data_IF_407423334728
#
_entry.id   IF_407423334728
#
_cell.length_a   1.000
_cell.length_b   1.000
_cell.length_c   1.000
_cell.angle_alpha   90.00
_cell.angle_beta   90.00
_cell.angle_gamma   90.00
#
_symmetry.space_group_name_H-M   'P 1'
#
loop_
_entity.id
_entity.type
_entity.pdbx_description
1 polymer ?
#
# COMPACT_ATOMS: atom_id res chain seq x y z
N UNK A 1 13.58 -9.52 1.58
CA UNK A 1 14.44 -10.72 1.00
C UNK A 1 16.14 -9.57 0.86
N UNK A 2 17.49 -10.92 1.49
CA UNK A 2 18.45 -10.31 1.74
C UNK A 2 19.63 -11.37 0.52
N UNK A 3 20.22 -10.70 -0.04
CA UNK A 3 21.27 -11.26 -0.78
C UNK A 3 22.44 -10.65 -0.39
N UNK A 4 23.81 -11.55 -0.44
CA UNK A 4 24.94 -11.00 -0.39
C UNK A 4 26.11 -10.84 -1.77
N UNK A 5 26.28 -9.77 -1.71
CA UNK A 5 27.27 -9.85 -2.90
C UNK A 5 28.49 -9.56 -2.62
N UNK A 6 29.53 -10.88 -3.33
CA UNK A 6 31.08 -11.00 -3.41
C UNK A 6 31.15 -10.13 -4.50
N UNK A 7 32.60 -8.66 -3.93
CA UNK A 7 33.32 -7.99 -4.60
C UNK A 7 34.69 -8.66 -4.71
N UNK A 8 35.53 -7.94 -5.14
CA UNK A 8 37.03 -8.27 -5.13
C UNK A 8 37.75 -7.92 -3.90
N UNK A 9 36.97 -7.64 -2.68
CA UNK A 9 37.40 -6.51 -1.51
C UNK A 9 36.32 -6.80 -0.50
N UNK A 10 35.08 -7.57 -0.78
CA UNK A 10 34.20 -6.59 -0.13
C UNK A 10 33.01 -7.69 -0.05
N UNK A 11 32.33 -7.54 1.01
CA UNK A 11 30.97 -8.21 0.86
C UNK A 11 29.92 -6.94 1.36
N UNK A 12 28.83 -6.88 0.80
CA UNK A 12 28.01 -6.08 0.06
C UNK A 12 26.22 -6.66 0.44
N UNK A 13 25.72 -5.85 1.04
CA UNK A 13 24.69 -6.66 1.54
C UNK A 13 23.55 -5.69 0.61
N UNK A 14 22.49 -6.66 0.18
CA UNK A 14 21.33 -5.92 -1.03
C UNK A 14 20.37 -6.22 -0.27
N UNK A 15 19.06 -5.40 -0.16
CA UNK A 15 18.16 -5.63 0.90
C UNK A 15 16.99 -5.83 -0.80
N UNK A 16 15.80 -6.75 -0.85
CA UNK A 16 14.63 -6.56 -1.39
C UNK A 16 13.90 -5.86 -0.30
N UNK A 17 12.33 -5.47 -0.94
CA UNK A 17 11.26 -4.73 -0.29
C UNK A 17 10.33 -4.44 -1.04
N UNK A 18 9.17 -5.48 -0.80
CA UNK A 18 8.20 -5.15 -1.46
C UNK A 18 7.28 -4.08 -0.84
N UNK A 19 6.79 -3.04 -1.54
CA UNK A 19 6.76 -1.60 -0.99
C UNK A 19 4.74 -1.99 -0.81
N UNK A 20 4.41 -1.18 0.55
CA UNK A 20 3.24 -1.49 1.13
C UNK A 20 2.80 -0.50 1.58
N UNK A 21 1.53 -0.32 1.99
CA UNK A 21 0.33 0.53 2.16
C UNK A 21 0.14 0.85 4.13
N UNK A 22 0.03 -0.87 3.89
CA UNK A 22 -0.59 -1.21 5.51
C UNK A 22 0.99 -1.55 6.26
N UNK A 23 1.59 -1.15 6.68
CA UNK A 23 3.02 -1.60 7.47
C UNK A 23 3.17 -1.38 8.66
N UNK A 24 2.24 -1.36 9.14
CA UNK A 24 1.55 -1.85 10.80
C UNK A 24 1.02 -3.08 10.98
N UNK A 25 0.34 -3.82 9.95
CA UNK A 25 0.10 -5.16 9.92
C UNK A 25 1.18 -6.07 9.22
N UNK A 26 1.34 -7.34 10.01
CA UNK A 26 1.98 -8.31 9.31
C UNK A 26 1.78 -8.62 8.12
N UNK A 27 2.58 -8.77 7.32
CA UNK A 27 2.22 -8.92 5.95
C UNK A 27 2.32 -10.43 5.42
N UNK A 28 1.42 -11.40 6.34
CA UNK A 28 1.50 -13.03 5.79
C UNK A 28 1.14 -13.28 4.63
N UNK A 29 0.48 -13.01 4.05
CA UNK A 29 0.62 -13.06 2.29
C UNK A 29 2.09 -12.90 1.73
N UNK A 30 3.29 -12.30 2.50
CA UNK A 30 4.43 -12.06 2.07
C UNK A 30 5.50 -12.91 2.63
N UNK A 31 5.12 -13.46 4.22
CA UNK A 31 5.72 -14.52 5.00
C UNK A 31 4.53 -15.53 5.63
N UNK A 32 4.25 -16.33 4.88
CA UNK A 32 3.44 -17.56 5.20
C UNK A 32 4.80 -18.93 6.34
N UNK A 33 4.08 -19.13 6.88
CA UNK A 33 4.92 -20.22 7.25
C UNK A 33 5.98 -20.74 6.96
N UNK A 34 7.10 -21.00 7.55
CA UNK A 34 8.34 -20.72 7.17
C UNK A 34 9.00 -22.07 7.34
N UNK A 35 9.46 -22.78 6.58
CA UNK A 35 10.39 -24.05 7.41
C UNK A 35 11.59 -24.18 8.22
N UNK A 36 11.46 -24.62 9.08
CA UNK A 36 12.60 -24.50 10.58
C UNK A 36 13.99 -25.41 10.00
N UNK A 37 14.78 -24.51 9.34
CA UNK A 37 16.26 -24.45 8.48
C UNK A 37 17.30 -25.23 10.07
N UNK A 38 17.32 -25.25 11.35
CA UNK A 38 18.22 -25.39 12.31
C UNK A 38 17.91 -27.18 12.62
N UNK A 39 16.43 -27.52 12.22
CA UNK A 39 16.13 -28.94 12.78
C UNK A 39 16.14 -29.54 11.49
N UNK A 40 16.64 -31.12 11.98
CA UNK A 40 16.76 -32.05 11.20
C UNK A 40 14.88 -33.06 11.59
N UNK A 41 14.57 -32.44 9.98
CA UNK A 41 13.34 -33.59 9.31
C UNK A 41 13.38 -34.72 9.96
N UNK A 42 14.29 -35.72 9.56
CA UNK A 42 14.93 -37.21 9.43
C UNK A 42 16.29 -36.78 9.95
N UNK A 43 16.23 -38.33 10.38
CA UNK A 43 17.60 -38.74 10.88
C UNK A 43 17.97 -39.75 9.62
N UNK A 44 19.49 -39.69 9.26
CA UNK A 44 20.47 -40.34 8.47
C UNK A 44 19.71 -41.72 8.14
N UNK A 45 19.18 -42.70 9.09
CA UNK A 45 18.73 -43.88 8.92
C UNK A 45 17.44 -43.88 8.31
N UNK A 46 16.53 -43.18 8.82
CA UNK A 46 15.30 -42.67 8.52
C UNK A 46 15.01 -42.28 6.80
N UNK A 47 16.03 -41.69 6.74
CA UNK A 47 15.79 -41.22 5.31
C UNK A 47 16.84 -42.51 4.43
N UNK A 48 17.60 -42.76 4.69
CA UNK A 48 17.88 -44.36 3.97
C UNK A 48 17.08 -45.05 3.66
N UNK A 49 16.02 -45.55 4.99
CA UNK A 49 15.42 -46.35 4.92
C UNK A 49 14.11 -45.54 4.02
N UNK A 50 13.79 -44.85 3.17
CA UNK A 50 13.51 -44.06 2.25
C UNK A 50 12.08 -43.81 3.13
N UNK A 51 11.82 -42.71 3.66
CA UNK A 51 10.93 -42.05 4.40
C UNK A 51 11.18 -40.94 4.09
N UNK A 52 9.85 -40.26 3.71
CA UNK A 52 9.26 -39.13 3.66
C UNK A 52 8.42 -38.29 5.27
N UNK A 53 9.46 -37.33 5.61
CA UNK A 53 8.02 -36.45 6.38
C UNK A 53 8.19 -34.81 6.04
N UNK A 54 7.39 -34.36 5.86
CA UNK A 54 7.15 -33.08 5.63
C UNK A 54 8.11 -32.22 6.85
N UNK A 55 8.29 -31.10 6.51
CA UNK A 55 9.83 -30.23 6.89
C UNK A 55 8.44 -29.35 8.10
N UNK A 56 8.94 -29.37 9.54
CA UNK A 56 8.31 -28.21 10.39
C UNK A 56 8.08 -26.74 9.92
N UNK A 57 6.81 -26.59 9.89
CA UNK A 57 6.93 -24.96 9.78
C UNK A 57 6.53 -23.97 10.72
N UNK A 58 7.00 -22.66 11.14
CA UNK A 58 6.74 -21.92 12.27
C UNK A 58 6.22 -20.54 11.46
N UNK A 59 5.49 -19.91 12.00
CA UNK A 59 4.98 -18.40 11.58
C UNK A 59 6.55 -17.86 11.92
N UNK A 60 6.33 -16.63 11.03
CA UNK A 60 7.42 -15.63 11.22
C UNK A 60 6.40 -14.12 12.11
N UNK A 61 5.52 -14.25 12.02
CA UNK A 61 4.25 -13.49 12.80
C UNK A 61 5.24 -13.06 14.32
N UNK A 62 5.47 -11.75 14.37
CA UNK A 62 5.88 -11.50 16.10
C UNK A 62 4.63 -11.64 16.98
N UNK A 63 4.61 -11.30 18.13
CA UNK A 63 3.62 -11.82 19.03
C UNK A 63 2.46 -10.89 19.22
N UNK A 64 3.35 -9.33 19.53
CA UNK A 64 2.73 -8.43 18.86
C UNK A 64 2.11 -7.72 18.04
N UNK A 65 1.96 -8.54 16.87
CA UNK A 65 1.59 -7.94 15.64
C UNK A 65 0.06 -8.82 15.51
N UNK A 66 -0.75 -8.15 14.69
CA UNK A 66 -1.81 -8.29 14.18
C UNK A 66 -1.59 -8.72 12.43
N UNK A 67 -2.01 -10.20 11.72
CA UNK A 67 -1.71 -10.16 10.71
C UNK A 67 -2.77 -9.31 9.55
N UNK A 68 -2.08 -8.65 8.33
CA UNK A 68 -3.00 -8.36 7.09
C UNK A 68 -4.53 -8.93 7.04
N UNK A 69 -4.35 -10.08 6.68
CA UNK A 69 -5.92 -11.21 6.71
C UNK A 69 -6.74 -10.45 7.89
N UNK A 70 -6.42 -10.37 9.02
CA UNK A 70 -7.37 -9.79 9.83
C UNK A 70 -7.49 -8.01 10.10
N UNK A 71 -6.91 -7.70 9.52
CA UNK A 71 -6.60 -6.33 9.35
C UNK A 71 -8.91 -5.65 9.38
N UNK A 72 -8.92 -4.74 9.93
CA UNK A 72 -10.17 -4.13 9.51
C UNK A 72 -10.15 -3.51 8.51
N UNK A 73 -11.15 -4.18 7.70
CA UNK A 73 -11.17 -3.73 5.90
C UNK A 73 -11.86 -2.07 5.79
N UNK A 74 -10.84 -1.70 5.44
CA UNK A 74 -11.03 0.25 5.28
C UNK A 74 -12.47 0.37 4.69
N UNK A 75 -13.27 1.14 5.38
CA UNK A 75 -14.26 1.65 4.47
C UNK A 75 -13.45 2.47 2.98
N UNK A 76 -14.04 2.30 1.73
CA UNK A 76 -13.70 3.11 -0.05
C UNK A 76 -13.79 4.29 1.05
N UNK A 77 -12.34 5.48 0.87
CA UNK A 77 -12.43 6.52 0.48
C UNK A 77 -13.17 7.18 -0.07
N UNK A 78 -14.03 8.29 0.02
CA UNK A 78 -14.43 8.51 -1.01
C UNK A 78 -13.02 9.27 -2.28
N UNK A 79 -13.16 9.33 -3.31
CA UNK A 79 -12.55 10.71 -4.03
C UNK A 79 -13.11 11.44 -3.80
N UNK A 80 -11.69 12.50 -3.54
CA UNK A 80 -12.39 13.73 -3.23
C UNK A 80 -12.63 14.76 -4.26
N UNK A 81 -12.19 14.21 -5.82
CA UNK A 81 -11.70 14.87 -6.77
C UNK A 81 -12.70 14.11 -7.22
N UNK A 82 -13.89 14.24 -8.55
CA UNK A 82 -14.78 14.00 -9.30
C UNK A 82 -14.14 14.94 -10.57
N UNK A 83 -13.61 14.28 -11.40
CA UNK A 83 -12.88 14.72 -13.12
C UNK A 83 -13.95 14.79 -13.36
N UNK A 84 -14.22 16.21 -13.51
CA UNK A 84 -15.55 16.84 -14.08
C UNK A 84 -16.78 16.65 -14.07
N UNK A 85 -17.38 17.48 -13.65
CA UNK A 85 -18.75 17.43 -13.18
C UNK A 85 -19.17 18.46 -14.23
N UNK A 86 -20.22 17.95 -15.18
CA UNK A 86 -21.00 18.74 -16.18
C UNK A 86 -21.86 20.19 -16.05
N UNK A 87 -22.55 19.70 -14.67
CA UNK A 87 -23.77 21.09 -14.21
C UNK A 87 -22.83 21.96 -13.55
N UNK A 88 -21.64 21.71 -13.25
CA UNK A 88 -20.63 22.99 -12.64
C UNK A 88 -20.62 23.96 -13.67
N UNK A 89 -20.11 23.18 -15.32
CA UNK A 89 -19.37 23.90 -16.41
C UNK A 89 -20.25 25.36 -16.51
N UNK A 90 -19.79 26.02 -16.40
CA UNK A 90 -20.61 27.97 -16.90
C UNK A 90 -19.56 28.17 -18.31
N UNK A 91 -19.84 28.37 -19.34
CA UNK A 91 -19.26 28.16 -20.37
C UNK A 91 -18.73 29.95 -20.31
N UNK A 92 -17.95 29.91 -20.90
CA UNK A 92 -16.90 31.84 -20.81
C UNK A 92 -18.11 33.03 -21.27
N UNK A 93 -19.07 32.24 -21.90
CA UNK A 93 -19.85 33.83 -22.42
C UNK A 93 -20.68 34.01 -21.00
N UNK A 94 -21.06 32.91 -20.47
CA UNK A 94 -22.00 33.32 -19.07
C UNK A 94 -21.43 33.85 -17.94
N UNK A 95 -20.05 33.91 -17.59
CA UNK A 95 -18.78 34.13 -17.05
C UNK A 95 -18.79 35.90 -17.75
N UNK A 96 -19.18 35.88 -18.84
CA UNK A 96 -19.06 37.50 -19.39
C UNK A 96 -20.56 38.12 -18.80
N UNK A 97 -21.07 37.47 -18.77
CA UNK A 97 -22.67 38.12 -18.37
C UNK A 97 -22.69 38.55 -17.08
N UNK A 98 -22.25 37.72 -16.40
CA UNK A 98 -21.79 38.04 -14.74
C UNK A 98 -21.09 39.05 -14.30
N UNK A 99 -19.95 39.17 -14.82
CA UNK A 99 -19.25 40.37 -15.68
C UNK A 99 -19.64 41.86 -15.25
N UNK A 100 -20.77 41.60 -16.55
CA UNK A 100 -21.06 43.08 -17.30
C UNK A 100 -22.63 43.48 -15.98
N UNK A 101 -23.32 42.09 -15.63
CA UNK A 101 -24.49 42.55 -15.08
C UNK A 101 -23.76 42.97 -13.94
N UNK A 102 -22.82 42.61 -12.89
CA UNK A 102 -22.30 43.55 -11.60
C UNK A 102 -21.55 44.76 -12.14
N UNK A 103 -20.57 45.33 -13.31
CA UNK A 103 -20.26 46.22 -13.36
C UNK A 103 -21.64 47.31 -13.29
N UNK A 104 -22.65 46.94 -14.19
CA UNK A 104 -23.54 48.07 -14.08
C UNK A 104 -24.43 48.03 -12.72
N UNK A 105 -24.82 47.31 -11.44
CA UNK A 105 -24.77 47.57 -10.35
C UNK A 105 -24.14 48.52 -9.46
N UNK A 106 -22.89 48.44 -10.04
CA UNK A 106 -22.10 49.04 -9.09
C UNK A 106 -22.15 50.40 -9.52
N UNK A 107 -21.99 50.97 -10.64
CA UNK A 107 -22.42 52.10 -11.54
C UNK A 107 -23.63 52.73 -11.42
N UNK A 108 -24.44 51.97 -11.22
CA UNK A 108 -26.35 52.27 -10.63
C UNK A 108 -25.73 52.54 -9.36
N UNK A 109 -25.50 52.76 -7.98
CA UNK A 109 -25.07 52.74 -6.83
C UNK A 109 -24.75 53.91 -6.70
N UNK A 110 -23.36 54.07 -7.60
CA UNK A 110 -22.69 55.60 -7.54
C UNK A 110 -23.83 56.99 -7.62
N UNK A 111 -24.83 56.39 -8.48
CA UNK A 111 -25.52 57.87 -8.93
C UNK A 111 -26.64 57.95 -7.71
N UNK A 112 -27.29 57.25 -6.31
CA UNK A 112 -27.97 57.74 -5.82
C UNK A 112 -27.63 57.97 -4.45
N UNK A 113 -27.56 59.51 -4.68
CA UNK A 113 -26.80 60.44 -3.76
C UNK A 113 -27.49 61.68 -3.88
#
# INVERSE_FOLDING_TARGET
MKAWRLTTNSIEAISFTVPRVKTEFFQDDLYPDTRVSWEATLTAEEWLAGKDKPHRLISMKPSDMTALSNAPVEAPKMKKFESFNPDTFKTDEQKKEEVSGNTSLINYKHYIK
#
